data_IF_640269254325
#
_entry.id   IF_640269254325
#
_cell.length_a   1.000
_cell.length_b   1.000
_cell.length_c   1.000
_cell.angle_alpha   90.00
_cell.angle_beta   90.00
_cell.angle_gamma   90.00
#
_symmetry.space_group_name_H-M   'P 1'
#
loop_
_entity.id
_entity.type
_entity.pdbx_description
1 polymer ?
#
# COMPACT_ATOMS: atom_id res chain seq x y z
N UNK A 1 -23.78 67.00 9.94
CA UNK A 1 -22.98 66.18 9.79
C UNK A 1 -22.68 65.10 10.89
N UNK A 2 -23.70 63.96 10.96
CA UNK A 2 -23.49 63.11 12.10
C UNK A 2 -22.93 61.86 11.83
N UNK A 3 -21.28 61.33 12.27
CA UNK A 3 -20.66 60.00 11.86
C UNK A 3 -21.74 59.14 12.19
N UNK A 4 -21.23 57.50 11.38
CA UNK A 4 -21.67 56.43 11.03
C UNK A 4 -21.05 55.33 11.70
N UNK A 5 -20.46 54.98 13.14
CA UNK A 5 -20.08 53.77 13.74
C UNK A 5 -20.21 52.18 13.02
N UNK A 6 -19.10 52.08 12.39
CA UNK A 6 -19.58 50.70 12.17
C UNK A 6 -19.15 49.44 13.28
N UNK A 7 -20.37 49.01 13.70
CA UNK A 7 -20.92 48.37 15.26
C UNK A 7 -19.77 46.49 14.23
N UNK A 8 -18.94 46.70 15.03
CA UNK A 8 -18.48 44.84 14.76
C UNK A 8 -19.24 43.93 15.62
N UNK A 9 -19.38 43.13 14.80
CA UNK A 9 -20.06 41.78 15.57
C UNK A 9 -18.74 40.75 16.52
N UNK A 10 -19.08 40.16 17.53
CA UNK A 10 -18.02 38.93 17.97
C UNK A 10 -18.35 37.68 17.11
N UNK A 11 -17.24 36.91 16.86
CA UNK A 11 -17.29 35.60 16.46
C UNK A 11 -17.56 34.65 18.14
N UNK A 12 -19.23 33.54 17.72
CA UNK A 12 -19.48 33.33 18.79
C UNK A 12 -18.46 31.70 18.73
N UNK A 13 -18.11 31.62 19.94
CA UNK A 13 -17.64 29.94 19.92
C UNK A 13 -18.56 29.13 19.75
N UNK A 14 -18.02 27.67 19.28
CA UNK A 14 -19.53 26.61 18.58
C UNK A 14 -19.82 25.90 20.36
N UNK A 15 -21.54 26.27 20.08
CA UNK A 15 -22.23 25.47 21.57
C UNK A 15 -21.22 24.00 21.59
N UNK A 16 -22.07 23.72 22.67
CA UNK A 16 -21.41 22.15 23.42
C UNK A 16 -22.21 20.85 22.27
N UNK A 17 -22.64 21.20 21.35
CA UNK A 17 -23.19 19.46 20.53
C UNK A 17 -22.57 19.86 18.75
N UNK A 18 -22.04 20.95 18.86
CA UNK A 18 -20.99 20.81 17.80
C UNK A 18 -19.41 20.22 18.60
N UNK A 19 -18.94 20.51 20.11
CA UNK A 19 -18.14 19.52 20.16
C UNK A 19 -18.63 17.78 19.80
N UNK A 20 -20.01 17.21 20.66
CA UNK A 20 -20.33 16.26 19.93
C UNK A 20 -20.31 15.49 19.35
N UNK A 21 -20.75 16.44 18.06
CA UNK A 21 -20.77 16.03 16.79
C UNK A 21 -18.89 15.93 16.14
N UNK A 22 -17.89 16.37 16.72
CA UNK A 22 -16.65 16.24 16.29
C UNK A 22 -16.50 14.80 16.92
N UNK A 23 -16.62 14.73 18.62
CA UNK A 23 -16.01 13.22 18.90
C UNK A 23 -16.92 12.28 18.06
N UNK A 24 -17.96 12.16 17.38
CA UNK A 24 -18.86 10.81 16.66
C UNK A 24 -17.88 10.61 15.70
N UNK A 25 -17.22 11.84 15.03
CA UNK A 25 -16.98 11.76 13.98
C UNK A 25 -15.24 11.29 13.89
N UNK A 26 -14.78 10.75 15.20
CA UNK A 26 -13.01 10.67 15.46
C UNK A 26 -13.33 9.20 15.82
N UNK A 27 -14.51 8.84 15.88
CA UNK A 27 -14.32 7.08 16.38
C UNK A 27 -15.02 6.25 15.38
N UNK A 28 -15.43 7.22 13.69
CA UNK A 28 -15.39 5.95 12.43
C UNK A 28 -14.28 5.39 12.02
N UNK A 29 -13.17 5.71 12.07
CA UNK A 29 -11.86 5.25 11.35
C UNK A 29 -11.68 3.79 11.65
N UNK A 30 -11.94 3.11 12.75
CA UNK A 30 -11.31 2.35 13.47
C UNK A 30 -12.37 0.85 13.13
N UNK A 31 -13.53 1.31 13.00
CA UNK A 31 -14.61 -0.01 12.52
C UNK A 31 -14.69 -0.25 11.23
N UNK A 32 -14.54 0.86 10.24
CA UNK A 32 -13.96 0.43 8.71
C UNK A 32 -13.06 -0.18 8.93
N UNK A 33 -11.52 0.05 9.43
CA UNK A 33 -10.50 -0.52 8.78
C UNK A 33 -10.51 -2.10 9.39
N UNK A 34 -11.34 -2.44 10.45
CA UNK A 34 -11.32 -3.83 10.99
C UNK A 34 -12.09 -4.41 10.21
N UNK A 35 -12.93 -3.76 9.55
CA UNK A 35 -14.61 -4.88 8.80
C UNK A 35 -13.62 -5.31 7.60
N UNK A 36 -12.66 -4.02 7.02
CA UNK A 36 -11.67 -4.26 5.67
C UNK A 36 -10.54 -5.16 5.94
N UNK A 37 -9.94 -5.37 7.29
CA UNK A 37 -8.96 -6.23 7.48
C UNK A 37 -9.88 -7.71 7.64
N UNK A 38 -10.50 -7.95 7.93
CA UNK A 38 -11.91 -8.89 8.40
C UNK A 38 -11.72 -9.54 6.76
N UNK A 39 -12.33 -8.73 5.78
CA UNK A 39 -12.88 -9.05 4.50
C UNK A 39 -11.59 -9.95 3.71
N UNK A 40 -10.34 -9.10 4.17
CA UNK A 40 -9.06 -9.01 3.42
C UNK A 40 -8.74 -10.52 3.77
N UNK A 41 -9.20 -10.74 5.19
CA UNK A 41 -8.77 -12.09 5.75
C UNK A 41 -9.17 -13.11 5.22
N UNK A 42 -10.48 -13.41 5.30
CA UNK A 42 -10.97 -14.57 4.76
C UNK A 42 -11.19 -14.75 2.81
N UNK A 43 -10.37 -13.43 2.08
CA UNK A 43 -10.22 -13.77 0.88
C UNK A 43 -8.75 -13.89 0.65
N UNK A 44 -8.23 -13.55 1.94
CA UNK A 44 -6.51 -14.02 1.32
C UNK A 44 -6.49 -15.48 1.84
N UNK A 45 -7.57 -16.36 2.82
CA UNK A 45 -7.53 -17.59 3.11
C UNK A 45 -7.50 -18.60 2.13
N UNK A 46 -8.78 -17.87 0.92
CA UNK A 46 -9.07 -18.90 -0.43
C UNK A 46 -8.02 -18.56 -1.49
N UNK A 47 -7.59 -17.49 -1.12
CA UNK A 47 -6.42 -17.30 -2.19
C UNK A 47 -5.02 -18.22 -1.25
N UNK A 48 -4.38 -18.26 -0.64
CA UNK A 48 -3.46 -19.05 0.33
C UNK A 48 -3.78 -20.30 -0.18
N UNK A 49 -5.15 -20.75 0.16
CA UNK A 49 -5.17 -22.19 0.10
C UNK A 49 -5.11 -22.91 -1.18
N UNK A 50 -5.18 -21.87 -2.11
CA UNK A 50 -5.00 -22.29 -3.40
C UNK A 50 -3.50 -22.18 -3.75
N UNK A 51 -2.71 -21.56 -3.48
CA UNK A 51 -1.29 -21.10 -3.82
C UNK A 51 -0.97 -22.66 -2.90
N UNK A 52 -1.33 -22.97 -1.68
CA UNK A 52 -0.81 -24.31 -1.49
C UNK A 52 -0.62 -25.71 -2.11
N UNK A 53 -1.94 -25.80 -2.26
CA UNK A 53 -1.88 -26.96 -3.32
C UNK A 53 -1.25 -26.24 -4.78
N UNK A 54 -0.49 -25.47 -5.28
CA UNK A 54 0.17 -25.70 -6.32
C UNK A 54 1.67 -25.37 -5.65
N UNK A 55 1.95 -25.04 -4.50
CA UNK A 55 3.18 -25.41 -3.73
C UNK A 55 3.41 -26.29 -3.42
N UNK A 56 2.68 -27.57 -2.88
CA UNK A 56 2.52 -28.69 -3.28
C UNK A 56 2.48 -29.78 -3.91
N UNK A 57 2.34 -29.36 -5.13
CA UNK A 57 2.18 -29.70 -6.43
C UNK A 57 4.13 -29.76 -7.22
N UNK A 58 4.83 -28.19 -7.18
CA UNK A 58 5.00 -27.81 -7.73
C UNK A 58 6.83 -28.38 -7.11
N UNK A 59 7.47 -29.24 -7.36
CA UNK A 59 8.99 -29.46 -7.09
C UNK A 59 9.82 -28.29 -7.73
N UNK A 60 9.47 -27.29 -8.35
CA UNK A 60 10.76 -27.13 -9.38
C UNK A 60 10.62 -25.62 -8.10
N UNK A 61 11.87 -24.85 -8.05
CA UNK A 61 12.37 -23.57 -7.31
C UNK A 61 11.55 -22.31 -8.08
N UNK A 62 11.32 -21.42 -6.97
CA UNK A 62 10.45 -20.24 -8.11
C UNK A 62 11.06 -19.58 -9.04
N UNK A 63 10.38 -19.26 -10.08
CA UNK A 63 10.74 -18.29 -11.16
C UNK A 63 11.77 -17.67 -10.89
N UNK A 64 12.98 -17.18 -11.55
CA UNK A 64 13.86 -16.06 -11.24
C UNK A 64 13.13 -14.88 -10.84
N UNK A 65 13.74 -14.29 -9.80
CA UNK A 65 13.13 -12.49 -9.06
C UNK A 65 13.06 -11.41 -10.28
N UNK A 66 12.16 -10.96 -10.33
CA UNK A 66 11.67 -9.85 -11.74
C UNK A 66 10.83 -8.58 -10.62
N UNK A 67 10.72 -7.53 -11.30
CA UNK A 67 10.73 -6.01 -10.76
C UNK A 67 10.22 -5.11 -11.64
N UNK A 68 9.33 -4.42 -11.59
CA UNK A 68 9.04 -3.52 -12.37
C UNK A 68 9.21 -2.12 -11.64
N UNK A 69 9.66 -2.27 -10.82
CA UNK A 69 9.35 -0.91 -10.00
C UNK A 69 8.90 -0.86 -8.76
N UNK A 70 7.88 0.38 -8.76
CA UNK A 70 6.33 0.05 -8.11
C UNK A 70 5.24 -0.17 -8.88
N UNK A 71 5.00 -1.29 -9.15
CA UNK A 71 4.06 -2.31 -9.71
C UNK A 71 2.83 -1.02 -10.21
N UNK A 72 2.04 -1.71 -11.20
CA UNK A 72 0.93 -1.77 -11.62
C UNK A 72 1.17 -0.01 -13.11
N UNK A 73 2.75 -0.15 -13.32
CA UNK A 73 3.17 0.59 -14.88
C UNK A 73 3.73 2.27 -13.55
N UNK A 74 3.87 2.29 -12.39
CA UNK A 74 3.85 3.24 -11.69
C UNK A 74 5.41 3.95 -11.95
N UNK A 75 6.57 3.18 -11.84
CA UNK A 75 7.69 3.25 -12.18
C UNK A 75 8.32 3.49 -13.55
N UNK A 76 6.94 3.03 -14.48
CA UNK A 76 7.73 3.16 -16.13
C UNK A 76 7.03 4.85 -16.61
N UNK A 77 5.68 4.69 -16.03
CA UNK A 77 4.86 5.83 -16.14
C UNK A 77 5.79 7.19 -15.56
N UNK A 78 6.80 7.07 -14.19
CA UNK A 78 7.69 8.29 -13.99
C UNK A 78 8.46 8.48 -14.62
N UNK A 79 9.14 7.17 -14.97
CA UNK A 79 10.41 7.43 -16.51
C UNK A 79 9.93 7.81 -17.49
N UNK A 80 8.96 7.99 -17.89
CA UNK A 80 8.03 8.17 -19.07
C UNK A 80 7.72 9.60 -19.05
N UNK A 81 7.18 10.14 -18.44
CA UNK A 81 6.65 11.86 -17.64
C UNK A 81 8.25 12.47 -17.47
N UNK A 82 9.27 12.02 -16.65
CA UNK A 82 10.66 12.26 -16.36
C UNK A 82 11.14 12.67 -17.57
N UNK A 83 11.54 12.21 -18.99
CA UNK A 83 11.70 12.00 -20.27
C UNK A 83 11.15 13.47 -21.14
N UNK A 84 9.79 13.13 -21.10
CA UNK A 84 9.01 13.85 -22.07
C UNK A 84 9.36 15.80 -21.33
N UNK A 85 9.15 16.08 -19.87
CA UNK A 85 9.16 16.85 -19.33
C UNK A 85 10.64 16.53 -18.33
N UNK A 86 11.97 17.22 -18.94
CA UNK A 86 13.10 17.21 -18.61
C UNK A 86 13.25 18.05 -16.91
N UNK A 87 12.28 19.07 -16.98
CA UNK A 87 12.08 20.29 -16.09
C UNK A 87 11.41 19.24 -14.77
N UNK A 88 10.63 17.94 -14.78
CA UNK A 88 10.32 17.04 -14.09
C UNK A 88 11.70 15.86 -13.63
N UNK A 89 12.20 15.24 -14.51
CA UNK A 89 13.34 14.68 -14.05
C UNK A 89 14.47 15.39 -13.98
N UNK A 90 14.62 16.34 -13.67
CA UNK A 90 15.90 17.16 -13.18
C UNK A 90 15.24 17.23 -11.53
N UNK A 91 14.49 17.35 -11.60
CA UNK A 91 13.51 18.04 -10.23
C UNK A 91 13.34 17.31 -9.62
N UNK A 92 13.05 15.77 -9.78
CA UNK A 92 12.43 14.95 -8.71
C UNK A 92 13.00 13.34 -8.81
N UNK A 93 13.82 13.78 -9.88
CA UNK A 93 15.16 12.81 -10.69
C UNK A 93 13.78 11.52 -11.54
N UNK A 94 14.61 10.65 -12.54
CA UNK A 94 13.82 9.53 -13.29
C UNK A 94 13.26 8.53 -12.82
N UNK A 95 13.16 8.41 -11.84
CA UNK A 95 12.46 6.88 -10.73
C UNK A 95 11.65 7.68 -9.70
N UNK A 96 10.25 7.18 -9.01
CA UNK A 96 9.73 7.42 -8.15
C UNK A 96 10.89 7.20 -7.13
N UNK A 97 10.81 8.37 -5.83
CA UNK A 97 11.82 8.67 -4.94
C UNK A 97 11.20 6.92 -3.89
N UNK A 98 11.07 6.77 -3.86
CA UNK A 98 10.41 5.26 -2.95
C UNK A 98 10.48 4.14 -3.54
N UNK A 99 10.97 4.31 -4.78
CA UNK A 99 10.83 2.74 -5.77
C UNK A 99 12.02 1.47 -5.14
N UNK A 100 12.95 1.69 -4.80
CA UNK A 100 13.63 1.12 -3.78
C UNK A 100 13.36 0.37 -2.83
N UNK A 101 12.12 1.26 -2.23
CA UNK A 101 11.15 0.54 -1.34
C UNK A 101 9.78 -0.62 -2.05
N UNK A 102 9.44 0.08 -3.36
CA UNK A 102 8.78 -1.01 -3.53
C UNK A 102 9.59 -2.11 -4.24
N UNK A 103 11.25 -2.51 -4.88
CA UNK A 103 11.67 -3.50 -5.67
C UNK A 103 11.95 -4.26 -3.98
N UNK A 104 12.23 -4.00 -2.62
CA UNK A 104 12.31 -5.00 -1.87
C UNK A 104 11.00 -5.54 -1.23
N UNK A 105 9.70 -4.72 -1.55
CA UNK A 105 8.43 -5.34 -1.00
C UNK A 105 7.89 -6.57 -2.32
N UNK A 106 8.40 -5.92 -3.62
CA UNK A 106 8.39 -7.14 -4.54
C UNK A 106 9.37 -8.14 -4.31
N UNK A 107 10.29 -8.82 -3.54
CA UNK A 107 10.97 -9.59 -3.38
C UNK A 107 10.08 -10.26 -2.38
N UNK A 108 9.95 -9.89 -1.24
CA UNK A 108 9.16 -10.66 -0.12
C UNK A 108 8.08 -11.06 -1.18
N UNK A 109 7.11 -10.30 -1.70
CA UNK A 109 5.58 -11.07 -2.18
C UNK A 109 6.24 -11.86 -3.24
N UNK A 110 7.65 -11.95 -4.64
CA UNK A 110 7.92 -13.06 -5.23
C UNK A 110 8.19 -14.04 -4.62
N UNK A 111 8.86 -14.27 -2.86
CA UNK A 111 8.64 -15.26 -1.92
C UNK A 111 7.99 -15.99 -1.39
N UNK A 112 6.67 -15.46 -1.99
CA UNK A 112 5.58 -15.37 -1.33
C UNK A 112 5.14 -16.86 -0.85
N UNK A 113 5.05 -17.79 0.57
CA UNK A 113 4.12 -19.08 0.59
C UNK A 113 2.77 -19.04 1.53
N UNK A 114 2.04 -20.28 1.07
CA UNK A 114 0.52 -20.14 1.30
C UNK A 114 1.19 -20.27 2.56
N UNK A 115 1.84 -21.26 3.61
CA UNK A 115 2.16 -21.61 5.08
C UNK A 115 2.50 -19.80 5.40
N UNK A 116 1.36 -19.51 6.66
CA UNK A 116 1.77 -18.23 7.48
C UNK A 116 1.72 -17.38 6.62
N UNK A 117 1.26 -17.41 5.04
CA UNK A 117 1.49 -16.53 4.03
C UNK A 117 0.57 -14.94 4.85
N UNK A 118 -0.84 -15.48 4.96
CA UNK A 118 -1.61 -13.85 5.35
C UNK A 118 -0.80 -12.97 6.51
N UNK A 119 0.01 -13.60 7.45
CA UNK A 119 0.67 -12.48 8.57
C UNK A 119 2.13 -12.18 7.88
N UNK A 120 2.77 -13.44 7.05
CA UNK A 120 3.96 -12.66 5.84
C UNK A 120 3.64 -11.43 5.37
N UNK A 121 2.62 -11.84 4.85
CA UNK A 121 2.27 -10.67 3.45
C UNK A 121 2.26 -9.18 4.15
N UNK A 122 0.80 -9.16 5.31
CA UNK A 122 0.64 -8.33 6.04
C UNK A 122 2.09 -7.85 6.34
N UNK A 123 2.90 -8.45 7.07
CA UNK A 123 3.97 -7.60 7.33
C UNK A 123 5.10 -7.42 6.37
N UNK A 124 5.17 -8.03 5.31
CA UNK A 124 6.23 -7.17 4.01
C UNK A 124 5.29 -5.90 3.62
N UNK A 125 3.72 -5.88 4.03
CA UNK A 125 2.93 -4.70 3.53
C UNK A 125 3.35 -3.38 4.79
N UNK A 126 3.62 -4.27 5.83
CA UNK A 126 3.54 -3.13 6.95
C UNK A 126 5.34 -2.54 6.64
N UNK A 127 6.47 -3.40 6.19
CA UNK A 127 7.72 -2.94 6.11
C UNK A 127 7.95 -2.07 5.20
N UNK A 128 6.72 -1.97 3.79
CA UNK A 128 6.37 -1.01 2.90
C UNK A 128 6.47 0.16 3.28
N UNK A 129 5.01 -0.04 3.65
CA UNK A 129 4.52 1.52 4.39
C UNK A 129 5.65 2.11 5.39
N UNK A 130 6.55 1.20 6.50
CA UNK A 130 7.54 1.73 7.50
C UNK A 130 9.08 2.84 6.27
N UNK A 131 9.57 1.62 5.19
CA UNK A 131 10.22 2.15 4.54
C UNK A 131 10.08 3.55 3.86
N UNK A 132 8.88 3.73 3.13
CA UNK A 132 8.37 5.17 2.86
C UNK A 132 7.94 6.20 3.46
N UNK A 133 7.69 5.74 5.05
CA UNK A 133 8.09 7.06 6.02
C UNK A 133 9.27 7.62 6.16
N UNK A 134 10.28 6.43 6.64
CA UNK A 134 11.20 7.22 6.84
C UNK A 134 12.43 7.98 5.62
N UNK A 135 12.52 7.33 4.26
CA UNK A 135 12.57 7.95 3.57
C UNK A 135 11.78 9.09 3.38
N UNK A 136 10.78 9.54 3.92
CA UNK A 136 9.98 10.58 4.07
C UNK A 136 10.87 11.55 5.13
N UNK A 137 11.18 11.09 6.07
CA UNK A 137 11.06 11.53 7.30
C UNK A 137 12.97 12.35 6.68
N UNK A 138 13.55 11.39 6.31
CA UNK A 138 15.40 12.20 5.55
C UNK A 138 15.14 13.04 4.76
N UNK A 139 13.99 13.10 3.77
CA UNK A 139 14.30 13.98 2.61
C UNK A 139 13.34 15.28 2.41
N UNK A 140 12.44 15.07 4.06
CA UNK A 140 11.52 16.19 4.24
C UNK A 140 12.34 17.69 4.45
N UNK A 141 13.92 17.74 5.62
CA UNK A 141 14.28 18.94 5.60
C UNK A 141 14.76 19.59 4.23
N UNK A 142 15.43 18.80 3.44
CA UNK A 142 16.01 19.36 2.06
C UNK A 142 14.58 19.80 1.09
N UNK A 143 13.79 19.25 1.17
CA UNK A 143 12.51 19.14 0.30
C UNK A 143 11.53 20.49 0.92
N UNK A 144 11.78 20.38 2.05
CA UNK A 144 11.17 21.92 2.93
C UNK A 144 11.91 23.06 2.56
N UNK A 145 12.79 22.96 2.46
CA UNK A 145 14.35 24.28 2.12
C UNK A 145 13.98 24.58 0.38
N UNK A 146 14.19 23.36 -0.26
CA UNK A 146 13.72 23.71 -1.71
C UNK A 146 12.70 24.41 -2.16
N UNK A 147 11.78 24.05 -1.45
CA UNK A 147 9.89 24.03 -1.83
C UNK A 147 9.65 25.59 -1.02
N UNK A 148 9.85 25.84 0.03
CA UNK A 148 9.85 27.06 1.48
C UNK A 148 8.50 26.73 1.82
N UNK A 149 8.71 25.12 2.13
CA UNK A 149 7.51 24.49 2.65
C UNK A 149 7.79 23.97 4.21
N UNK A 150 6.99 23.78 5.45
CA UNK A 150 7.50 23.44 6.44
C UNK A 150 7.91 21.78 6.12
N UNK A 151 8.78 21.57 6.83
CA UNK A 151 9.49 20.14 7.07
C UNK A 151 8.19 19.10 7.78
N UNK A 152 7.52 19.04 8.74
CA UNK A 152 6.36 19.14 8.92
C UNK A 152 5.27 18.90 8.07
N UNK A 153 4.81 19.29 7.52
CA UNK A 153 4.19 19.40 6.24
C UNK A 153 4.40 18.29 5.32
N UNK A 154 5.76 18.46 4.87
CA UNK A 154 6.27 17.28 3.69
C UNK A 154 6.31 15.69 4.31
N UNK A 155 6.35 15.73 5.85
CA UNK A 155 6.68 14.69 6.44
C UNK A 155 4.95 13.81 6.64
N UNK A 156 4.32 14.93 6.89
CA UNK A 156 2.89 14.64 6.99
C UNK A 156 2.73 13.79 5.47
N UNK A 157 2.48 14.75 4.49
CA UNK A 157 2.42 14.10 3.27
C UNK A 157 2.92 12.89 2.39
N UNK A 158 4.03 12.75 2.84
CA UNK A 158 4.73 11.21 3.03
C UNK A 158 4.28 10.30 3.70
N UNK A 159 3.77 10.25 5.18
CA UNK A 159 3.06 9.35 5.75
C UNK A 159 1.37 9.03 5.19
N UNK A 160 0.78 10.11 4.59
CA UNK A 160 -0.21 9.52 3.91
C UNK A 160 -0.03 8.69 2.67
N UNK A 161 0.99 9.26 2.11
CA UNK A 161 1.53 8.38 0.55
C UNK A 161 1.70 6.89 1.12
N UNK A 162 2.60 6.74 2.00
CA UNK A 162 2.69 5.50 2.98
C UNK A 162 1.73 4.36 2.83
N UNK A 163 0.21 4.93 3.90
CA UNK A 163 -0.82 4.57 4.18
C UNK A 163 -1.71 4.25 3.10
N UNK A 164 -1.66 5.27 1.91
CA UNK A 164 -2.31 4.80 0.64
C UNK A 164 -1.78 3.25 0.76
N UNK A 165 -0.74 3.77 0.28
CA UNK A 165 0.50 2.62 -0.59
C UNK A 165 0.08 1.05 0.34
N UNK A 166 0.48 1.64 1.61
CA UNK A 166 -0.20 0.03 2.78
C UNK A 166 -1.78 -0.28 2.23
N UNK A 167 -2.74 0.52 1.96
CA UNK A 167 -3.88 -0.23 1.48
C UNK A 167 -4.07 -0.83 0.07
N UNK A 168 -3.57 -0.07 -0.34
CA UNK A 168 -3.45 -0.25 -2.37
C UNK A 168 -2.76 -2.19 -2.07
N UNK A 169 -1.46 -1.80 -1.80
CA UNK A 169 -0.99 -3.43 -1.45
C UNK A 169 -1.87 -4.60 -0.82
N UNK A 170 -2.26 -4.31 0.52
CA UNK A 170 -3.01 -4.88 0.88
C UNK A 170 -4.55 -5.29 0.54
N UNK A 171 -5.10 -4.55 -0.17
CA UNK A 171 -6.08 -5.16 -1.11
C UNK A 171 -6.04 -5.52 -2.49
N UNK A 172 -4.93 -5.42 -3.19
CA UNK A 172 -4.50 -5.07 -4.40
C UNK A 172 -3.61 -6.31 -4.69
N UNK A 173 -2.94 -6.94 -3.52
CA UNK A 173 -1.75 -7.59 -3.38
C UNK A 173 -1.95 -9.51 -3.39
N UNK A 174 -3.23 -9.95 -3.39
CA UNK A 174 -3.55 -11.29 -2.91
C UNK A 174 -2.98 -12.05 -4.06
N UNK A 175 -2.71 -13.54 -3.30
CA UNK A 175 -2.34 -14.69 -4.38
C UNK A 175 -3.06 -15.05 -5.23
N UNK A 176 -2.89 -15.86 -6.36
CA UNK A 176 -4.14 -16.27 -7.43
C UNK A 176 -4.36 -15.09 -8.13
N UNK A 177 -4.46 -14.25 -7.92
CA UNK A 177 -4.59 -12.85 -8.57
C UNK A 177 -4.21 -12.96 -9.96
N UNK A 178 -4.13 -12.20 -11.44
CA UNK A 178 -3.33 -11.98 -12.19
C UNK A 178 -2.35 -11.49 -12.06
N UNK A 179 -2.31 -10.65 -11.13
CA UNK A 179 -0.88 -9.28 -11.12
C UNK A 179 0.39 -9.86 -10.69
N UNK A 180 0.98 -8.93 -11.59
CA UNK A 180 2.84 -9.39 -11.37
C UNK A 180 3.26 -8.84 -10.15
N UNK A 181 2.26 -8.35 -9.19
CA UNK A 181 2.94 -8.06 -7.88
C UNK A 181 1.84 -8.51 -6.78
N UNK A 182 1.65 -9.60 -6.97
CA UNK A 182 0.80 -10.89 -6.10
C UNK A 182 1.82 -11.54 -5.34
N UNK A 183 1.36 -11.71 -3.85
CA UNK A 183 1.68 -13.24 -3.08
C UNK A 183 2.30 -13.83 -4.02
N UNK A 184 3.08 -14.15 -3.48
CA UNK A 184 3.22 -16.22 -4.54
C UNK A 184 3.86 -15.31 -6.04
N UNK A 185 4.09 -14.35 -6.38
CA UNK A 185 4.75 -14.09 -8.23
C UNK A 185 5.28 -14.60 -8.36
N UNK A 186 6.49 -15.39 -7.56
CA UNK A 186 7.73 -16.75 -7.94
C UNK A 186 7.18 -17.53 -8.65
N UNK A 187 5.83 -17.63 -7.79
CA UNK A 187 4.99 -19.11 -8.51
C UNK A 187 4.53 -19.32 -9.74
N UNK A 188 4.32 -20.36 -10.42
CA UNK A 188 3.33 -20.50 -11.80
C UNK A 188 1.79 -19.64 -11.32
N UNK A 189 1.47 -19.22 -11.98
CA UNK A 189 -0.28 -18.49 -11.96
C UNK A 189 -1.21 -20.13 -11.37
N UNK A 190 -1.53 -19.54 -10.24
CA UNK A 190 -2.43 -20.57 -10.24
C UNK A 190 -3.60 -21.09 -10.60
N UNK A 191 -3.96 -22.32 -11.01
CA UNK A 191 -5.16 -22.68 -11.64
C UNK A 191 -6.40 -22.59 -11.77
N UNK A 192 -6.88 -22.01 -12.75
CA UNK A 192 -8.35 -21.51 -12.81
C UNK A 192 -9.20 -22.60 -11.96
N UNK A 193 -9.43 -23.84 -12.28
CA UNK A 193 -9.95 -24.72 -10.93
C UNK A 193 -9.11 -25.00 -10.19
N UNK A 194 -9.60 -25.37 -8.97
CA UNK A 194 -8.59 -26.83 -8.48
C UNK A 194 -8.47 -28.24 -8.69
N UNK A 195 -7.41 -28.81 -8.79
CA UNK A 195 -7.19 -29.66 -9.46
C UNK A 195 -8.54 -30.90 -8.21
N UNK A 196 -8.86 -32.27 -9.31
CA UNK A 196 -9.69 -33.03 -8.85
C UNK A 196 -8.76 -33.63 -7.33
N UNK A 197 -9.43 -33.58 -6.37
CA UNK A 197 -9.48 -34.05 -5.22
C UNK A 197 -8.91 -35.68 -5.21
N UNK A 198 -7.66 -36.17 -5.81
CA UNK A 198 -7.60 -37.47 -5.27
C UNK A 198 -7.71 -37.90 -3.89
N UNK A 199 -9.12 -38.78 -3.82
CA UNK A 199 -8.97 -39.32 -2.35
C UNK A 199 -8.07 -40.46 -2.22
N UNK A 200 -7.65 -40.41 -1.08
CA UNK A 200 -6.32 -41.17 -0.94
C UNK A 200 -7.06 -42.85 -1.41
N UNK A 201 -6.27 -43.16 -2.19
CA UNK A 201 -6.71 -44.63 -2.50
C UNK A 201 -7.17 -45.74 -1.14
N UNK A 202 -8.20 -46.22 -1.04
CA UNK A 202 -8.40 -47.20 0.18
C UNK A 202 -7.56 -48.06 -0.02
N UNK A 203 -6.84 -48.40 1.13
CA UNK A 203 -5.75 -49.81 1.50
C UNK A 203 -6.75 -50.81 1.71
N UNK A 204 -6.26 -51.37 1.08
CA UNK A 204 -7.32 -53.01 1.26
C UNK A 204 -7.01 -53.83 2.55
#
# INVERSE_FOLDING_TARGET
>A
MKNNMLRVYPRSWPGPGMVAVLALVLAMPAVGAELVEDLIRRTDRLALSRLAVLQAAAPQPPLPFTSDGCSGGLSSGWRYLAGVFPQLGSRFGDTPPWEACCVRHDRAYWAGRAEGGYVARKQADLQLKQCVIQMGEVRAPGLARQYGLKAGDVTAAWRVAAESMYWAVRTGGQACSPFAWRWGYGWPPCPLMPAPISLPAERP
#
